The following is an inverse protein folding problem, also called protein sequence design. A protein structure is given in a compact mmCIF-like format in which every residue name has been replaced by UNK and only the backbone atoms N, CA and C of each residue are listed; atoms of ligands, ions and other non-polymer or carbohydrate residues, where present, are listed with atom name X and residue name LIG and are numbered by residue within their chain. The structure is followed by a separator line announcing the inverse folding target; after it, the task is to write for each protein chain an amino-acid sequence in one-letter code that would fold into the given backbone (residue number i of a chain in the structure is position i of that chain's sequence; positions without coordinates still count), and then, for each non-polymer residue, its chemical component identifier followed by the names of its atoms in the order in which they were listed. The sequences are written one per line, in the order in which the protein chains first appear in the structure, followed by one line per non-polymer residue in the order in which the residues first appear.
data_IF_868819278212
#
_entry.id   IF_868819278212
#
_cell.length_a   1.000
_cell.length_b   1.000
_cell.length_c   1.000
_cell.angle_alpha   90.00
_cell.angle_beta   90.00
_cell.angle_gamma   90.00
#
_symmetry.space_group_name_H-M   'P 1'
#
loop_
_entity.id
_entity.type
_entity.pdbx_description
1 polymer ?
#
# COMPACT_ATOMS: atom_id res chain seq x y z
N UNK A 1 -18.68 -6.03 -0.56
CA UNK A 1 -17.78 -5.03 -1.14
C UNK A 1 -17.09 -6.13 -2.01
N UNK A 2 -16.46 -5.42 -3.31
CA UNK A 2 -16.44 -6.86 -4.49
C UNK A 2 -14.83 -6.69 -4.55
N UNK A 3 -14.17 -7.66 -5.03
CA UNK A 3 -13.10 -7.96 -4.77
C UNK A 3 -12.38 -7.49 -6.52
N UNK A 4 -11.25 -7.09 -6.51
CA UNK A 4 -11.04 -6.24 -7.73
C UNK A 4 -9.30 -7.04 -8.25
N UNK A 5 -8.79 -7.11 -9.67
CA UNK A 5 -7.82 -7.36 -9.47
C UNK A 5 -7.22 -6.06 -10.27
N UNK A 6 -5.14 -6.29 -10.06
CA UNK A 6 -5.04 -5.24 -10.70
C UNK A 6 -3.50 -5.62 -11.26
N UNK A 7 -2.48 -5.55 -11.89
CA UNK A 7 -1.29 -5.57 -12.33
C UNK A 7 -0.32 -5.01 -11.72
N UNK A 8 0.49 -5.50 -11.16
CA UNK A 8 1.72 -4.76 -10.40
C UNK A 8 2.91 -4.47 -10.99
N UNK A 9 3.54 -3.36 -10.80
CA UNK A 9 4.78 -2.76 -10.85
C UNK A 9 5.94 -3.44 -9.59
N UNK A 10 6.42 -4.80 -9.81
CA UNK A 10 6.87 -5.39 -8.30
C UNK A 10 8.17 -4.92 -7.90
N UNK A 11 8.71 -3.48 -8.73
CA UNK A 11 10.00 -3.13 -8.01
C UNK A 11 10.15 -2.99 -6.91
N UNK A 12 9.29 -2.20 -6.39
CA UNK A 12 9.17 -1.44 -5.13
C UNK A 12 9.33 -2.76 -3.71
N UNK A 13 8.89 -4.08 -4.11
CA UNK A 13 8.98 -5.40 -3.39
C UNK A 13 9.87 -6.19 -3.59
N UNK A 14 11.28 -5.84 -4.40
CA UNK A 14 12.16 -6.84 -4.64
C UNK A 14 12.05 -7.86 -5.21
N UNK A 15 11.07 -8.20 -6.11
CA UNK A 15 10.78 -9.74 -6.15
C UNK A 15 10.05 -10.50 -5.64
N UNK A 16 9.55 -9.97 -4.29
CA UNK A 16 8.44 -10.56 -3.36
C UNK A 16 7.23 -10.56 -4.07
N UNK A 17 7.17 -9.55 -5.13
CA UNK A 17 5.73 -9.57 -5.96
C UNK A 17 6.21 -9.21 -7.50
N UNK A 18 6.63 -10.54 -8.01
CA UNK A 18 6.97 -10.34 -9.47
C UNK A 18 6.36 -9.00 -10.35
N UNK A 19 7.02 -8.42 -11.21
CA UNK A 19 6.30 -7.32 -11.89
C UNK A 19 5.56 -8.19 -13.22
N UNK A 20 4.26 -7.04 -13.46
CA UNK A 20 2.83 -8.01 -14.15
C UNK A 20 2.34 -8.63 -13.44
N UNK A 21 2.60 -9.15 -12.20
CA UNK A 21 1.39 -10.45 -11.45
C UNK A 21 0.10 -9.72 -11.30
N UNK A 22 -0.61 -10.34 -11.63
CA UNK A 22 -2.07 -9.66 -11.51
C UNK A 22 -2.41 -10.09 -9.90
N UNK A 23 -3.10 -9.26 -9.09
CA UNK A 23 -2.99 -9.48 -7.86
C UNK A 23 -4.54 -10.03 -7.59
N UNK A 24 -5.25 -10.33 -6.65
CA UNK A 24 -6.65 -10.08 -6.17
C UNK A 24 -6.97 -9.37 -4.97
N UNK A 25 -7.67 -8.14 -5.30
CA UNK A 25 -7.61 -7.71 -3.66
C UNK A 25 -8.79 -8.16 -2.77
N UNK A 26 -8.30 -8.54 -1.30
CA UNK A 26 -9.23 -9.27 -0.56
C UNK A 26 -9.89 -8.02 0.33
N UNK A 27 -11.13 -7.59 0.44
CA UNK A 27 -11.35 -6.36 1.37
C UNK A 27 -12.15 -7.21 2.40
N UNK A 28 -12.36 -8.28 2.56
CA UNK A 28 -12.74 -8.93 3.76
C UNK A 28 -12.20 -9.15 5.10
N UNK A 29 -10.79 -9.58 4.80
CA UNK A 29 -10.06 -9.52 6.26
C UNK A 29 -9.54 -8.38 7.18
N UNK A 30 -9.17 -8.98 8.19
CA UNK A 30 -8.67 -8.03 8.77
C UNK A 30 -7.38 -7.92 8.42
N UNK A 31 -6.26 -6.73 8.20
CA UNK A 31 -5.52 -6.98 8.05
C UNK A 31 -3.73 -7.44 8.88
N UNK A 32 -3.23 -7.70 9.13
CA UNK A 32 -2.44 -8.26 10.03
C UNK A 32 -0.97 -7.31 9.58
N UNK A 33 0.02 -7.19 10.80
CA UNK A 33 1.86 -7.31 10.07
C UNK A 33 2.12 -8.52 9.52
N UNK A 34 2.94 -8.14 8.41
CA UNK A 34 3.80 -9.18 7.67
C UNK A 34 2.74 -9.39 6.08
N UNK A 35 1.42 -8.85 6.07
CA UNK A 35 0.78 -9.06 4.94
C UNK A 35 1.05 -7.97 3.95
N UNK A 36 0.74 -8.20 2.50
CA UNK A 36 0.94 -7.20 1.38
C UNK A 36 -0.37 -6.67 1.39
N UNK A 37 -0.32 -5.57 1.03
CA UNK A 37 -1.55 -4.06 1.11
C UNK A 37 -1.45 -3.30 0.34
N UNK A 38 -2.61 -3.38 -0.56
CA UNK A 38 -2.79 -2.09 -2.08
C UNK A 38 -3.36 -1.04 -0.95
N UNK A 39 -2.60 0.05 -1.44
CA UNK A 39 -2.54 1.12 -0.36
C UNK A 39 -2.97 2.29 -1.47
N UNK A 40 -4.31 2.63 -1.16
CA UNK A 40 -4.56 4.07 -2.37
C UNK A 40 -4.60 5.56 -1.49
N UNK A 41 -3.70 6.51 -1.67
CA UNK A 41 -3.50 7.58 -0.82
C UNK A 41 -4.67 8.78 -1.35
N UNK A 42 -5.04 9.46 -0.55
CA UNK A 42 -5.51 10.78 -1.01
C UNK A 42 -5.18 11.69 -2.53
N UNK A 43 -5.42 12.09 -2.87
CA UNK A 43 -5.13 13.05 -4.02
C UNK A 43 -4.99 14.57 -3.13
N UNK A 44 -5.04 14.52 -2.16
CA UNK A 44 -5.28 15.62 -1.48
C UNK A 44 -4.18 15.69 0.27
N UNK A 45 -3.42 16.92 0.42
CA UNK A 45 -2.68 16.38 1.64
C UNK A 45 -1.34 16.39 1.11
N UNK A 46 -0.43 16.23 2.69
CA UNK A 46 1.02 16.32 2.57
C UNK A 46 1.59 14.93 1.60
N UNK A 47 1.04 13.79 1.08
CA UNK A 47 0.89 13.18 0.61
C UNK A 47 0.41 13.30 -1.02
N UNK A 48 0.22 13.97 -1.35
CA UNK A 48 -0.17 14.77 -3.06
C UNK A 48 0.49 14.27 -4.19
N UNK A 49 1.39 14.67 -3.44
CA UNK A 49 3.03 14.76 -4.63
C UNK A 49 2.89 13.12 -4.97
N UNK A 50 2.85 12.30 -4.56
CA UNK A 50 3.11 10.48 -4.55
C UNK A 50 1.78 10.40 -5.23
N UNK A 51 0.80 10.94 -4.46
CA UNK A 51 -0.74 10.17 -5.04
C UNK A 51 -0.62 11.04 -6.82
N UNK A 52 -0.68 12.04 -6.96
CA UNK A 52 -0.40 12.43 -7.96
C UNK A 52 0.78 11.29 -9.01
N UNK A 53 1.56 11.14 -8.80
CA UNK A 53 2.97 10.38 -9.46
C UNK A 53 2.05 9.41 -9.59
N UNK A 54 1.17 8.05 -8.88
CA UNK A 54 0.92 7.31 -9.23
C UNK A 54 -0.21 7.32 -10.19
N UNK A 55 -1.14 8.23 -10.19
CA UNK A 55 -2.09 8.54 -11.13
C UNK A 55 -1.64 8.80 -12.40
N UNK A 56 -0.56 9.87 -12.66
CA UNK A 56 -0.54 10.37 -13.77
C UNK A 56 0.36 9.14 -14.58
N UNK A 57 1.23 7.62 -13.76
CA UNK A 57 1.36 6.96 -14.47
C UNK A 57 0.49 6.07 -14.76
N UNK A 58 -0.66 6.54 -14.14
CA UNK A 58 -2.08 5.12 -14.18
C UNK A 58 -2.02 3.77 -13.70
N UNK A 59 -1.65 4.42 -12.47
CA UNK A 59 -1.41 3.21 -11.11
C UNK A 59 -2.56 3.70 -10.29
N UNK A 60 -3.30 2.43 -9.68
CA UNK A 60 -4.53 2.83 -9.10
C UNK A 60 -3.67 3.08 -7.42
N UNK A 61 -2.47 2.48 -7.19
CA UNK A 61 -2.54 2.61 -5.44
C UNK A 61 -0.90 1.96 -5.76
N UNK A 62 -0.18 1.85 -4.19
CA UNK A 62 1.28 0.88 -4.18
C UNK A 62 0.91 -0.03 -3.26
N UNK A 63 1.48 -1.65 -3.98
CA UNK A 63 1.67 -2.54 -2.99
C UNK A 63 2.98 -2.03 -2.00
N UNK A 64 2.41 -2.57 -0.62
CA UNK A 64 3.58 -2.36 0.69
C UNK A 64 3.24 -3.76 1.55
N UNK A 65 4.40 -3.95 2.43
CA UNK A 65 4.12 -4.84 3.40
C UNK A 65 3.40 -3.90 4.34
N UNK A 66 2.45 -4.36 5.26
CA UNK A 66 2.06 -3.96 6.39
C UNK A 66 3.35 -4.15 7.81
N UNK A 67 3.58 -3.16 8.04
CA UNK A 67 4.50 -3.57 9.53
C UNK A 67 3.65 -3.52 11.10
N UNK A 68 2.34 -2.75 10.60
CA UNK A 68 1.37 -2.53 12.42
C UNK A 68 1.11 -0.36 11.79
N UNK A 69 0.82 -0.53 13.11
CA UNK A 69 0.29 0.80 13.62
C UNK A 69 1.18 1.27 14.68
N UNK A 70 1.35 3.12 14.37
CA UNK A 70 2.48 3.82 15.55
C UNK A 70 1.34 4.70 15.90
N UNK A 71 1.25 5.12 16.69
CA UNK A 71 0.98 7.16 16.94
C UNK A 71 2.04 7.97 16.71
N UNK A 72 2.13 8.95 15.91
CA UNK A 72 2.60 10.46 15.72
C UNK A 72 3.31 11.19 16.98
N UNK A 73 3.97 11.52 16.75
CA UNK A 73 4.10 12.71 18.47
C UNK A 73 2.72 14.01 18.34
N UNK A 74 2.29 13.89 17.50
CA UNK A 74 1.04 14.67 17.22
C UNK A 74 -0.01 13.97 17.36
N UNK A 75 -0.72 12.56 18.27
CA UNK A 75 -1.12 12.19 18.66
C UNK A 75 -1.92 11.13 17.28
N UNK A 76 -1.56 11.22 16.03
CA UNK A 76 -2.27 10.67 15.20
C UNK A 76 -1.60 9.44 14.88
N UNK A 77 -2.66 8.36 14.09
CA UNK A 77 -2.78 6.77 14.10
C UNK A 77 -1.96 7.04 12.78
N UNK A 78 -1.08 6.19 12.73
CA UNK A 78 -0.37 6.14 10.76
C UNK A 78 0.14 4.59 11.11
N UNK A 79 -0.22 4.31 9.62
CA UNK A 79 0.49 2.85 8.91
C UNK A 79 1.77 3.00 8.69
N UNK A 80 2.42 1.63 9.71
CA UNK A 80 3.92 1.44 9.37
C UNK A 80 3.95 0.38 7.71
N UNK A 81 4.45 0.84 6.54
CA UNK A 81 4.71 0.02 5.62
C UNK A 81 5.80 0.15 5.25
N UNK A 82 6.10 -1.10 4.42
CA UNK A 82 7.87 -1.48 3.99
C UNK A 82 7.11 -1.55 2.91
N UNK A 83 9.12 -0.97 2.07
CA UNK A 83 9.30 -1.13 0.85
C UNK A 83 10.23 -2.38 1.06
N UNK A 84 10.82 -3.53 0.11
CA UNK A 84 12.06 -3.95 0.35
C UNK A 84 12.39 -3.87 -0.30
N UNK A 85 12.31 -2.59 -1.88
CA UNK A 85 13.50 -2.52 -2.48
C UNK A 85 13.17 -1.01 -3.74
N UNK A 86 14.23 -0.18 -2.57
CA UNK A 86 15.05 0.04 -1.79
C UNK A 86 14.57 -0.06 -0.86
N UNK A 87 14.88 -0.76 0.32
CA UNK A 87 14.02 -0.82 1.86
C UNK A 87 14.11 0.33 2.51
N UNK A 88 12.87 0.71 2.24
CA UNK A 88 12.36 1.88 3.30
C UNK A 88 11.20 1.58 4.21
N UNK A 89 10.78 1.99 5.33
CA UNK A 89 10.05 2.48 6.30
C UNK A 89 9.30 3.49 5.82
N UNK A 90 7.96 3.45 5.39
CA UNK A 90 7.03 4.96 5.61
C UNK A 90 5.72 4.53 6.71
N UNK A 91 5.52 5.66 7.27
CA UNK A 91 4.84 5.83 8.18
C UNK A 91 3.96 7.08 7.77
N UNK A 92 2.80 6.60 7.52
CA UNK A 92 1.11 6.77 6.46
C UNK A 92 0.25 7.65 7.49
N UNK A 93 -0.06 8.39 7.82
CA UNK A 93 -0.99 8.44 8.95
C UNK A 93 -2.22 8.03 7.93
N UNK A 94 -3.46 7.72 8.60
CA UNK A 94 -4.54 7.41 8.50
C UNK A 94 -5.25 7.95 7.56
N UNK A 95 -5.16 9.34 7.95
CA UNK A 95 -6.00 10.26 7.79
C UNK A 95 -5.84 10.84 5.93
N UNK A 96 -4.82 9.71 5.24
CA UNK A 96 -4.23 10.29 4.17
C UNK A 96 -4.78 9.08 3.20
N UNK A 97 -5.16 8.08 3.40
CA UNK A 97 -5.31 6.53 3.16
C UNK A 97 -6.48 7.32 3.10
N UNK A 98 -7.11 6.13 1.48
CA UNK A 98 -8.02 6.16 1.03
C UNK A 98 -9.13 4.50 1.28
N UNK A 99 -7.82 3.76 0.90
CA UNK A 99 -8.71 2.43 1.11
C UNK A 99 -7.19 1.85 1.40
N UNK A 100 -7.06 0.81 2.24
CA UNK A 100 -6.17 -0.54 2.63
C UNK A 100 -6.78 -1.82 2.41
N UNK A 101 -6.45 -2.46 1.33
CA UNK A 101 -7.00 -3.75 1.15
C UNK A 101 -5.70 -5.07 1.20
N UNK A 102 -6.41 -5.88 1.69
CA UNK A 102 -5.11 -7.10 1.82
C UNK A 102 -4.70 -7.59 0.63
N UNK A 103 -3.60 -8.09 0.06
CA UNK A 103 -3.22 -8.82 -0.83
C UNK A 103 -2.63 -9.78 -0.53
N UNK A 104 -3.16 -10.92 -1.24
CA UNK A 104 -2.74 -12.31 -1.34
C UNK A 104 -0.91 -12.58 -1.56
N UNK A 105 -0.28 -13.06 -1.16
CA UNK A 105 0.99 -13.13 -1.91
C UNK A 105 0.95 -14.30 -3.00
N UNK A 106 1.10 -14.33 -4.40
CA UNK A 106 1.12 -14.31 -5.54
C UNK A 106 2.01 -15.93 -4.97
N UNK A 107 1.23 -17.00 -5.34
CA UNK A 107 2.06 -18.47 -4.99
C UNK A 107 3.05 -18.66 -5.85
#
# INVERSE_FOLDING_TARGET
MTTYTFHTEGHCMGGFVPTGAELEADPTPEIHPGQLVAVVLKKTGPMQGLAHSLHGNGWLGVVKMLLGTTETAGGVTAHMLAQLNPPIVLAVPEAHVVAMHRMPVPR
#
